data_IF_139845359511
#
_entry.id   IF_139845359511
#
_cell.length_a   1.000
_cell.length_b   1.000
_cell.length_c   1.000
_cell.angle_alpha   90.00
_cell.angle_beta   90.00
_cell.angle_gamma   90.00
#
_symmetry.space_group_name_H-M   'P 1'
#
loop_
_entity.id
_entity.type
_entity.pdbx_description
1 polymer ?
#
# COMPACT_ATOMS: atom_id res chain seq x y z
N UNK A 1 -0.87 49.92 18.62
CA UNK A 1 -2.02 49.85 17.31
C UNK A 1 -1.86 49.42 16.22
N UNK A 2 -2.54 47.94 16.08
CA UNK A 2 -1.89 46.99 14.91
C UNK A 2 -2.72 47.85 13.58
N UNK A 3 -2.09 47.99 12.76
CA UNK A 3 -2.31 48.33 11.38
C UNK A 3 -3.11 47.25 10.91
N UNK A 4 -4.83 47.40 10.53
CA UNK A 4 -5.39 46.80 9.94
C UNK A 4 -4.72 46.06 8.50
N UNK A 5 -4.24 44.90 8.80
CA UNK A 5 -3.97 44.08 7.45
C UNK A 5 -4.77 43.20 7.18
N UNK A 6 -5.46 43.85 5.26
CA UNK A 6 -6.08 43.27 4.69
C UNK A 6 -6.01 42.08 4.67
N UNK A 7 -5.06 41.94 4.37
CA UNK A 7 -4.48 40.11 4.14
C UNK A 7 -4.31 39.22 4.65
N UNK A 8 -4.95 38.01 4.49
CA UNK A 8 -5.15 36.51 5.67
C UNK A 8 -3.73 35.52 5.05
N UNK A 9 -3.04 36.44 4.14
CA UNK A 9 -2.15 35.86 3.41
C UNK A 9 -1.22 34.84 4.37
N UNK A 10 -0.66 35.64 5.59
CA UNK A 10 -0.04 34.92 6.42
C UNK A 10 -0.29 33.90 7.35
N UNK A 11 -1.87 33.44 7.49
CA UNK A 11 -2.93 32.54 7.76
C UNK A 11 -2.84 31.47 7.38
N UNK A 12 -3.11 31.39 5.82
CA UNK A 12 -2.76 29.98 5.31
C UNK A 12 -1.07 29.23 4.97
N UNK A 13 0.05 29.66 5.86
CA UNK A 13 1.12 29.38 5.97
C UNK A 13 0.86 28.26 7.10
N UNK A 14 0.73 27.04 7.19
CA UNK A 14 0.71 26.09 8.21
C UNK A 14 2.22 25.80 8.74
N UNK A 15 2.24 26.30 10.32
CA UNK A 15 3.32 26.39 10.43
C UNK A 15 3.66 24.72 11.44
N UNK A 16 2.82 24.10 11.95
CA UNK A 16 3.03 23.20 12.57
C UNK A 16 3.40 21.65 11.49
N UNK A 17 3.22 22.12 10.61
CA UNK A 17 4.49 21.29 8.87
C UNK A 17 5.93 20.93 9.74
N UNK A 18 6.43 22.12 10.17
CA UNK A 18 7.67 22.44 10.27
C UNK A 18 7.85 21.79 11.71
N UNK A 19 7.07 22.00 13.12
CA UNK A 19 7.48 21.41 14.51
C UNK A 19 7.86 20.16 14.10
N UNK A 20 9.55 20.37 15.11
CA UNK A 20 10.00 19.51 15.67
C UNK A 20 9.54 18.25 16.49
N UNK A 21 8.69 18.92 16.70
CA UNK A 21 7.65 17.17 17.75
C UNK A 21 6.88 16.75 16.99
N UNK A 22 6.99 17.10 15.79
CA UNK A 22 6.00 16.32 14.45
C UNK A 22 5.65 14.93 14.77
N UNK A 23 5.42 14.14 14.78
CA UNK A 23 5.38 12.49 14.65
C UNK A 23 5.76 12.18 13.24
N UNK A 24 6.61 11.55 13.17
CA UNK A 24 7.00 11.05 11.64
C UNK A 24 7.06 9.60 11.99
N UNK A 25 6.50 8.85 10.86
CA UNK A 25 6.16 7.52 10.55
C UNK A 25 8.28 6.95 10.46
N UNK A 26 8.16 5.83 10.76
CA UNK A 26 9.93 5.55 10.63
C UNK A 26 9.44 4.63 9.39
N UNK A 27 9.70 5.13 8.11
CA UNK A 27 9.62 4.44 6.80
C UNK A 27 10.64 3.28 6.64
N UNK A 28 10.90 2.23 7.09
CA UNK A 28 11.82 1.33 6.76
C UNK A 28 11.44 0.79 5.09
N UNK A 29 12.63 1.46 4.49
CA UNK A 29 12.71 1.46 2.94
C UNK A 29 12.62 0.14 2.17
N UNK A 30 11.86 -0.54 1.71
CA UNK A 30 11.35 -1.88 1.01
C UNK A 30 11.06 -1.49 -0.40
N UNK A 31 12.13 -0.84 -1.19
CA UNK A 31 11.85 -0.63 -2.76
C UNK A 31 12.01 -1.31 -3.80
N UNK A 32 12.71 -2.84 -3.11
CA UNK A 32 12.62 -3.92 -3.88
C UNK A 32 11.33 -5.17 -3.39
N UNK A 33 10.42 -4.56 -2.74
CA UNK A 33 9.52 -5.75 -2.58
C UNK A 33 8.71 -5.21 -3.83
N UNK A 34 8.56 -6.50 -4.47
CA UNK A 34 7.60 -6.82 -5.64
C UNK A 34 6.00 -7.44 -5.90
N UNK A 35 5.98 -8.06 -4.23
CA UNK A 35 4.92 -8.95 -4.34
C UNK A 35 5.22 -10.21 -3.97
N UNK A 36 3.65 -11.00 -4.24
CA UNK A 36 4.10 -12.07 -4.28
C UNK A 36 4.25 -12.71 -6.45
N UNK A 37 4.71 -13.76 -6.38
CA UNK A 37 4.61 -14.57 -7.94
C UNK A 37 3.19 -14.12 -8.40
N UNK A 38 2.73 -13.58 -9.40
CA UNK A 38 1.62 -13.61 -10.28
C UNK A 38 1.50 -15.36 -10.83
N UNK A 39 2.57 -15.68 -11.79
CA UNK A 39 2.62 -16.91 -12.35
C UNK A 39 2.55 -17.99 -11.59
N UNK A 40 2.95 -18.04 -10.50
CA UNK A 40 2.81 -19.16 -9.18
C UNK A 40 1.43 -19.29 -8.73
N UNK A 41 0.74 -18.31 -8.26
CA UNK A 41 -0.89 -17.66 -7.85
C UNK A 41 -1.36 -18.41 -8.81
N UNK A 42 -1.74 -17.76 -10.59
CA UNK A 42 -2.31 -18.38 -11.34
C UNK A 42 -2.14 -19.79 -11.90
N UNK A 43 -0.86 -20.08 -11.37
CA UNK A 43 -0.93 -21.80 -11.70
C UNK A 43 -1.82 -22.82 -10.24
N UNK A 44 -1.70 -22.08 -9.25
CA UNK A 44 -2.35 -22.84 -8.46
C UNK A 44 -3.64 -22.70 -8.57
N UNK A 45 -4.21 -21.52 -8.43
CA UNK A 45 -5.62 -21.40 -8.79
C UNK A 45 -6.21 -22.12 -9.60
N UNK A 46 -5.41 -22.45 -11.16
CA UNK A 46 -5.82 -23.31 -12.11
C UNK A 46 -5.54 -24.80 -11.78
N UNK A 47 -4.87 -25.05 -10.70
CA UNK A 47 -4.60 -26.72 -10.76
C UNK A 47 -6.04 -26.79 -9.14
N UNK A 48 -6.49 -25.81 -8.79
CA UNK A 48 -7.60 -25.94 -7.68
C UNK A 48 -6.88 -26.05 -6.62
N UNK A 49 -5.49 -25.72 -6.30
CA UNK A 49 -5.00 -25.43 -5.39
C UNK A 49 -4.96 -23.85 -4.60
N UNK A 50 -6.32 -23.60 -3.59
CA UNK A 50 -6.62 -22.56 -3.97
C UNK A 50 -5.78 -22.13 -2.23
N UNK A 51 -5.42 -23.22 -1.62
CA UNK A 51 -4.92 -22.89 0.11
C UNK A 51 -3.45 -22.65 -0.87
N UNK A 52 -2.81 -23.10 -1.24
CA UNK A 52 -1.02 -23.02 -1.61
C UNK A 52 -1.18 -21.59 -2.65
N UNK A 53 -2.50 -21.05 -3.15
CA UNK A 53 -2.95 -19.92 -4.03
C UNK A 53 -2.57 -18.42 -2.67
N UNK A 54 -3.02 -19.25 -1.68
CA UNK A 54 -3.38 -18.18 -0.74
C UNK A 54 -2.24 -17.81 -0.10
N UNK A 55 -1.56 -19.26 0.65
CA UNK A 55 -0.47 -18.76 1.16
C UNK A 55 1.16 -17.99 0.36
N UNK A 56 0.98 -18.62 -1.23
CA UNK A 56 2.06 -17.93 -2.01
C UNK A 56 1.60 -16.34 -1.49
N UNK A 57 0.32 -15.49 -1.60
CA UNK A 57 -0.06 -14.48 -1.90
C UNK A 57 0.73 -13.53 -0.55
N UNK A 58 0.54 -14.86 0.61
CA UNK A 58 0.64 -13.87 1.85
C UNK A 58 2.32 -13.75 2.08
N UNK A 59 3.16 -14.69 1.70
CA UNK A 59 4.54 -14.77 1.88
C UNK A 59 5.05 -13.64 1.69
N UNK A 60 4.70 -12.86 0.48
CA UNK A 60 6.02 -11.53 0.49
C UNK A 60 4.98 -10.61 -0.04
N UNK A 61 4.12 -10.18 0.91
CA UNK A 61 3.53 -8.42 0.79
C UNK A 61 3.96 -7.51 0.54
N UNK A 62 3.83 -7.08 -0.52
CA UNK A 62 4.66 -5.24 -0.26
C UNK A 62 4.47 -4.00 0.42
N UNK A 63 4.95 -4.25 1.95
CA UNK A 63 4.18 -3.88 3.28
C UNK A 63 5.50 -2.41 3.44
N UNK A 64 6.39 -2.90 2.94
CA UNK A 64 7.74 -1.47 3.18
C UNK A 64 7.65 -0.52 1.31
N UNK A 65 7.04 -0.88 0.83
CA UNK A 65 7.11 -0.14 -0.94
C UNK A 65 6.54 1.40 -0.41
N UNK A 66 6.62 2.37 -1.11
CA UNK A 66 6.08 3.35 -1.63
C UNK A 66 5.39 3.73 -2.31
N UNK A 67 5.80 2.75 -3.23
CA UNK A 67 4.89 2.65 -4.60
C UNK A 67 3.49 2.00 -4.42
N UNK A 68 2.22 3.38 -4.57
CA UNK A 68 1.18 2.75 -4.37
C UNK A 68 0.65 1.63 -5.41
N UNK A 69 1.13 1.63 -6.70
CA UNK A 69 0.83 0.96 -7.45
C UNK A 69 0.89 -0.82 -6.97
N UNK A 70 2.16 -0.84 -6.39
CA UNK A 70 2.59 -2.02 -5.86
C UNK A 70 2.11 -2.44 -4.87
N UNK A 71 1.36 -1.99 -3.52
CA UNK A 71 0.32 -2.10 -2.88
C UNK A 71 -0.91 -2.04 -3.65
N UNK A 72 -1.55 -1.54 -3.87
CA UNK A 72 -3.05 -1.23 -4.46
C UNK A 72 -3.34 -2.46 -5.46
N UNK A 73 -2.64 -2.11 -7.14
CA UNK A 73 -2.70 -2.46 -8.18
C UNK A 73 -2.31 -3.59 -8.48
N UNK A 74 -1.24 -3.14 -8.57
CA UNK A 74 -0.10 -4.72 -8.67
C UNK A 74 -1.02 -6.13 -8.38
N UNK A 75 -0.82 -7.58 -9.07
CA UNK A 75 -1.34 -8.51 -8.86
C UNK A 75 0.02 -9.33 -7.83
N UNK A 76 0.71 -8.55 -7.09
CA UNK A 76 1.62 -8.64 -5.90
C UNK A 76 0.34 -7.53 -4.79
N UNK A 77 -0.08 -6.90 -4.93
CA UNK A 77 -1.45 -6.18 -3.62
C UNK A 77 -1.94 -6.81 -3.55
N UNK A 78 -3.52 -5.98 -2.83
CA UNK A 78 -4.86 -6.39 -2.65
C UNK A 78 -5.19 -7.10 -3.52
N UNK A 79 -5.09 -7.11 -4.83
CA UNK A 79 -6.05 -7.44 -6.11
C UNK A 79 -5.46 -9.08 -6.37
N UNK A 80 -4.40 -9.28 -5.66
CA UNK A 80 -4.11 -10.74 -5.75
C UNK A 80 -4.94 -11.41 -4.74
N UNK A 81 -4.80 -11.29 -3.66
CA UNK A 81 -5.36 -11.64 -2.45
C UNK A 81 -7.00 -11.76 -3.13
N UNK A 82 -7.79 -10.59 -3.55
CA UNK A 82 -8.75 -10.58 -3.60
C UNK A 82 -9.39 -12.04 -4.98
N UNK A 83 -8.35 -11.84 -6.06
CA UNK A 83 -8.65 -12.89 -6.56
C UNK A 83 -8.94 -14.24 -5.95
N UNK A 84 -7.84 -14.63 -5.34
CA UNK A 84 -7.91 -15.76 -4.65
C UNK A 84 -9.19 -16.17 -3.68
N UNK A 85 -9.61 -15.14 -3.22
CA UNK A 85 -10.44 -15.24 -2.49
C UNK A 85 -11.83 -15.13 -2.76
N UNK A 86 -11.97 -14.38 -4.21
CA UNK A 86 -13.58 -14.93 -5.46
C UNK A 86 -13.33 -16.16 -5.78
N UNK A 87 -12.27 -16.47 -6.11
CA UNK A 87 -11.86 -18.21 -7.08
C UNK A 87 -12.45 -18.94 -5.92
N UNK A 88 -12.27 -18.90 -4.64
CA UNK A 88 -12.50 -19.43 -3.42
C UNK A 88 -14.36 -20.24 -2.98
N UNK A 89 -14.83 -18.50 -3.87
CA UNK A 89 -16.13 -19.13 -3.21
C UNK A 89 -17.49 -19.16 -4.82
N UNK A 90 -16.40 -19.96 -5.79
CA UNK A 90 -16.94 -20.24 -7.20
C UNK A 90 -17.19 -22.09 -7.53
N UNK A 91 -16.61 -22.39 -6.29
CA UNK A 91 -16.42 -24.06 -6.33
C UNK A 91 -17.34 -24.19 -4.91
#
# INVERSE_FOLDING_TARGET
MSKNTVSDRFRKVDVDEYDENKFVDEEEGGENQLGPDEAEVDSLIRQGNLMGALQAVLKSPPINTKNQNVKALSAGGVGCIVRVLTARKTV
#
